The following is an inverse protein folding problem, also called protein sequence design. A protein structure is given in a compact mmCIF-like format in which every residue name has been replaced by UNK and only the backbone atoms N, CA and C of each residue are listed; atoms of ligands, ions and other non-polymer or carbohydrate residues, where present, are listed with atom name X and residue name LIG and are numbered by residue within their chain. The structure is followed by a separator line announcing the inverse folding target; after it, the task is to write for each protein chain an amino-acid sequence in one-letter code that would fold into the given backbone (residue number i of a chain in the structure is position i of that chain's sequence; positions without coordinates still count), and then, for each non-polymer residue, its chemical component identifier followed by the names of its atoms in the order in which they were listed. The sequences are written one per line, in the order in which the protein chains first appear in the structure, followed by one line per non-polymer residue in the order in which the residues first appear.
data_IF_660233169253
#
_entry.id   IF_660233169253
#
_cell.length_a   1.000
_cell.length_b   1.000
_cell.length_c   1.000
_cell.angle_alpha   90.00
_cell.angle_beta   90.00
_cell.angle_gamma   90.00
#
_symmetry.space_group_name_H-M   'P 1'
#
loop_
_entity.id
_entity.type
_entity.pdbx_description
1 polymer ?
#
# COMPACT_ATOMS: atom_id res chain seq x y z
N UNK A 1 -30.30 -1.84 65.01
CA UNK A 1 -29.81 -1.48 63.55
C UNK A 1 -28.93 -2.64 63.26
N UNK A 2 -29.82 -3.36 62.49
CA UNK A 2 -29.31 -4.37 61.43
C UNK A 2 -29.21 -3.39 60.08
N UNK A 3 -27.49 -3.99 60.19
CA UNK A 3 -27.49 -2.91 58.31
C UNK A 3 -27.20 -3.78 57.60
N UNK A 4 -28.12 -3.61 56.27
CA UNK A 4 -28.54 -4.02 55.05
C UNK A 4 -27.50 -3.71 54.17
N UNK A 5 -27.07 -4.99 53.33
CA UNK A 5 -25.56 -4.13 51.97
C UNK A 5 -26.60 -4.18 51.14
N UNK A 6 -26.39 -3.25 50.59
CA UNK A 6 -26.60 -3.33 48.81
C UNK A 6 -25.63 -3.52 47.74
N UNK A 7 -25.81 -4.64 47.01
CA UNK A 7 -24.56 -5.50 45.85
C UNK A 7 -25.32 -4.57 44.60
N UNK A 8 -24.62 -3.62 44.88
CA UNK A 8 -24.60 -2.79 43.01
C UNK A 8 -23.59 -3.73 41.71
N UNK A 9 -24.46 -4.81 41.47
CA UNK A 9 -24.21 -5.29 40.89
C UNK A 9 -23.68 -4.61 38.89
N UNK A 10 -22.69 -4.14 38.61
CA UNK A 10 -22.48 -3.31 37.22
C UNK A 10 -22.40 -4.40 36.27
N UNK A 11 -23.21 -4.56 35.22
CA UNK A 11 -23.26 -5.07 34.24
C UNK A 11 -22.29 -4.12 32.91
N UNK A 12 -21.31 -4.74 32.88
CA UNK A 12 -20.17 -4.46 31.56
C UNK A 12 -20.73 -4.69 30.45
N UNK A 13 -20.91 -3.85 29.31
CA UNK A 13 -21.57 -4.05 28.26
C UNK A 13 -20.63 -4.12 27.76
N UNK A 14 -20.01 -5.47 27.29
CA UNK A 14 -18.65 -5.08 26.11
C UNK A 14 -19.00 -5.10 24.86
N UNK A 15 -19.48 -3.85 24.40
CA UNK A 15 -19.69 -3.80 22.71
C UNK A 15 -18.58 -3.85 21.72
N UNK A 16 -18.31 -5.44 21.53
CA UNK A 16 -17.42 -5.59 20.50
C UNK A 16 -17.75 -4.62 19.17
N UNK A 17 -17.28 -3.45 19.07
CA UNK A 17 -17.11 -3.09 17.61
C UNK A 17 -16.56 -4.21 16.75
N UNK A 18 -17.27 -4.41 15.80
CA UNK A 18 -16.63 -5.36 14.77
C UNK A 18 -16.34 -4.18 13.74
N UNK A 19 -14.55 -3.95 13.89
CA UNK A 19 -14.13 -3.11 13.17
C UNK A 19 -14.32 -3.81 11.67
N UNK A 20 -15.08 -3.37 10.92
CA UNK A 20 -14.90 -3.31 9.29
C UNK A 20 -13.85 -2.68 8.86
N UNK A 21 -12.24 -2.96 8.43
CA UNK A 21 -11.18 -2.48 8.26
C UNK A 21 -11.74 -2.27 6.48
N UNK A 22 -13.32 -1.25 6.08
CA UNK A 22 -13.15 -0.75 4.75
C UNK A 22 -11.75 0.10 5.11
N UNK A 23 -10.73 -0.52 4.16
CA UNK A 23 -9.42 0.99 3.97
C UNK A 23 -9.98 1.10 2.54
N UNK A 24 -9.28 2.71 2.19
CA UNK A 24 -9.35 2.81 0.98
C UNK A 24 -8.68 1.73 -0.17
N UNK A 25 -9.61 2.18 -1.47
CA UNK A 25 -9.25 1.71 -2.50
C UNK A 25 -8.70 2.55 -3.82
N UNK A 26 -7.76 2.37 -4.00
CA UNK A 26 -6.98 3.66 -4.91
C UNK A 26 -6.92 3.22 -6.51
N UNK A 27 -7.57 3.64 -7.13
CA UNK A 27 -8.08 3.00 -8.83
C UNK A 27 -7.22 3.28 -9.67
N UNK A 28 -6.84 4.93 -9.48
CA UNK A 28 -5.85 5.37 -10.50
C UNK A 28 -4.72 6.38 -9.42
N UNK A 29 -3.65 6.03 -9.31
CA UNK A 29 -2.82 5.39 -10.35
C UNK A 29 -2.44 4.32 -9.74
N UNK A 30 -2.26 3.25 -10.79
CA UNK A 30 -1.86 1.76 -10.70
C UNK A 30 -1.15 1.31 -11.63
N UNK A 31 -0.10 0.16 -11.74
CA UNK A 31 0.47 -1.05 -12.59
C UNK A 31 0.38 -0.17 -14.01
N UNK A 32 1.78 0.09 -14.86
CA UNK A 32 1.28 0.47 -16.02
C UNK A 32 1.24 2.07 -16.35
N UNK A 33 0.53 2.98 -15.09
CA UNK A 33 0.21 4.42 -15.54
C UNK A 33 1.63 5.45 -15.41
N UNK A 34 1.65 5.99 -16.13
CA UNK A 34 2.93 7.32 -16.44
C UNK A 34 2.31 8.31 -16.39
N UNK A 35 2.89 9.26 -15.51
CA UNK A 35 2.37 10.92 -15.25
C UNK A 35 3.83 11.44 -15.98
N UNK A 36 3.05 12.60 -16.96
CA UNK A 36 4.20 12.68 -18.05
C UNK A 36 4.12 14.78 -16.89
N UNK A 37 5.94 15.20 -16.55
CA UNK A 37 5.68 16.49 -16.76
C UNK A 37 4.39 17.75 -17.16
N UNK A 38 3.72 18.62 -16.41
CA UNK A 38 3.02 19.54 -16.22
C UNK A 38 1.66 18.94 -17.27
N UNK A 39 1.23 17.63 -17.04
CA UNK A 39 -0.04 16.43 -16.89
C UNK A 39 -1.24 17.05 -16.07
N UNK A 40 -2.48 17.39 -16.34
CA UNK A 40 -3.11 16.97 -15.50
C UNK A 40 -3.59 15.48 -15.43
N UNK A 41 -3.46 15.58 -13.63
CA UNK A 41 -3.58 13.87 -13.71
C UNK A 41 -4.83 13.88 -12.28
N UNK A 42 -4.86 12.91 -12.13
CA UNK A 42 -5.93 12.27 -11.14
C UNK A 42 -5.67 11.30 -10.18
N UNK A 43 -5.80 11.26 -8.50
CA UNK A 43 -5.54 9.90 -7.91
C UNK A 43 -7.57 9.97 -8.11
N UNK A 44 -7.97 8.87 -7.82
CA UNK A 44 -9.18 7.81 -7.87
C UNK A 44 -9.40 7.27 -6.73
N UNK A 45 -10.01 7.09 -5.79
CA UNK A 45 -10.23 6.44 -4.64
C UNK A 45 -11.91 6.13 -4.77
N UNK A 46 -11.88 4.89 -3.81
CA UNK A 46 -13.73 4.44 -3.03
C UNK A 46 -13.10 4.46 -1.71
N UNK A 47 -13.91 4.14 -0.57
CA UNK A 47 -14.01 4.41 0.71
C UNK A 47 -14.36 5.81 0.77
N UNK A 48 -14.99 5.95 2.29
CA UNK A 48 -14.96 7.00 2.62
C UNK A 48 -15.23 6.76 4.59
N UNK A 49 -14.26 6.41 4.89
CA UNK A 49 -13.94 6.14 6.41
C UNK A 49 -13.50 6.67 7.28
N UNK A 50 -13.36 8.31 6.42
CA UNK A 50 -12.85 9.56 7.15
C UNK A 50 -13.59 10.60 6.54
N UNK A 51 -13.54 11.33 7.30
CA UNK A 51 -14.16 12.81 6.67
C UNK A 51 -13.45 13.07 5.67
N UNK A 52 -12.16 13.38 5.84
CA UNK A 52 -11.42 14.00 4.99
C UNK A 52 -10.13 13.17 5.17
N UNK A 53 -9.13 13.43 4.12
CA UNK A 53 -8.44 12.36 3.30
C UNK A 53 -6.92 13.54 3.01
N UNK A 54 -5.98 13.00 3.57
CA UNK A 54 -4.62 13.33 2.57
C UNK A 54 -4.42 12.66 1.54
N UNK A 55 -3.86 13.18 0.47
CA UNK A 55 -3.19 12.66 -0.47
C UNK A 55 -1.95 12.79 -1.03
N UNK A 56 -0.71 11.59 -1.04
CA UNK A 56 0.85 11.85 -0.77
C UNK A 56 1.30 11.34 -2.04
N UNK A 57 2.55 11.81 -2.55
CA UNK A 57 2.91 11.11 -3.24
C UNK A 57 4.28 10.44 -2.43
N UNK A 58 4.74 9.19 -3.04
CA UNK A 58 5.94 8.68 -1.81
C UNK A 58 6.51 8.05 -2.87
N UNK A 59 7.83 7.89 -2.50
CA UNK A 59 8.81 7.43 -3.30
C UNK A 59 10.03 6.81 -2.71
N UNK A 60 10.34 4.95 -3.22
CA UNK A 60 11.14 4.14 -2.27
C UNK A 60 10.61 3.06 -2.69
N UNK A 61 11.69 2.02 -1.69
CA UNK A 61 10.99 0.08 -1.64
C UNK A 61 9.86 0.65 -0.96
N UNK A 62 9.11 -0.41 -0.79
CA UNK A 62 7.62 -0.78 -0.53
C UNK A 62 7.85 -1.06 0.98
N UNK A 63 9.03 -1.16 1.56
CA UNK A 63 8.93 -1.40 3.38
C UNK A 63 9.94 -0.20 3.88
N UNK A 64 10.20 0.94 3.09
CA UNK A 64 10.66 1.90 3.30
C UNK A 64 10.44 2.82 2.85
N UNK A 65 8.55 3.25 1.95
CA UNK A 65 8.16 4.30 1.18
C UNK A 65 8.60 5.46 2.25
N UNK A 66 8.86 7.00 0.96
CA UNK A 66 9.18 8.04 1.74
C UNK A 66 8.19 9.09 1.24
N UNK A 67 7.63 10.26 2.41
CA UNK A 67 7.01 11.25 1.45
C UNK A 67 7.95 12.06 0.56
N UNK A 68 7.40 12.15 -0.47
CA UNK A 68 8.21 13.45 -1.83
C UNK A 68 7.24 14.87 -1.72
N UNK A 69 5.67 14.37 -1.44
CA UNK A 69 5.06 15.47 -1.43
C UNK A 69 3.49 15.06 -1.25
N UNK A 70 2.90 16.35 -0.68
CA UNK A 70 1.34 16.70 -0.63
C UNK A 70 0.92 17.00 -1.69
N UNK A 71 0.17 15.96 -2.31
CA UNK A 71 -0.55 16.01 -3.79
C UNK A 71 -2.10 17.02 -3.07
N UNK A 72 -2.54 16.61 -2.44
CA UNK A 72 -4.02 17.18 -1.62
C UNK A 72 -4.03 17.11 -0.28
N UNK A 73 -4.77 17.95 0.17
CA UNK A 73 -4.68 17.77 2.03
C UNK A 73 -6.02 18.66 2.36
N UNK A 74 -6.63 17.47 3.56
CA UNK A 74 -7.83 17.91 3.90
C UNK A 74 -8.86 17.72 2.64
N UNK A 75 -9.08 16.43 2.16
CA UNK A 75 -10.08 16.83 0.77
C UNK A 75 -11.12 16.03 1.42
N UNK A 76 -12.35 16.31 1.27
CA UNK A 76 -13.42 15.21 1.42
C UNK A 76 -13.07 14.15 1.19
N UNK A 77 -13.62 13.05 1.63
CA UNK A 77 -13.16 11.50 1.17
C UNK A 77 -14.21 11.01 0.27
N UNK A 78 -16.01 11.80 0.53
CA UNK A 78 -16.67 11.30 -0.35
C UNK A 78 -16.18 11.99 -1.87
N UNK A 79 -15.64 12.79 -1.84
CA UNK A 79 -15.12 13.03 -3.52
C UNK A 79 -14.79 12.14 -4.08
N UNK A 80 -13.71 10.92 -3.82
CA UNK A 80 -12.86 10.31 -4.42
C UNK A 80 -12.33 10.35 -5.26
N UNK A 81 -11.68 11.66 -5.10
CA UNK A 81 -10.73 12.36 -6.23
C UNK A 81 -10.04 13.55 -6.08
N UNK A 82 -8.73 13.19 -6.32
CA UNK A 82 -7.55 14.12 -6.25
C UNK A 82 -6.98 14.61 -7.18
N UNK A 83 -7.18 16.09 -8.16
CA UNK A 83 -6.37 17.15 -9.31
C UNK A 83 -5.00 17.24 -8.89
N UNK A 84 -4.28 17.25 -9.39
CA UNK A 84 -3.02 17.21 -9.34
C UNK A 84 -2.49 17.85 -10.76
N UNK A 85 -1.81 18.57 -10.79
CA UNK A 85 -0.74 19.05 -12.31
C UNK A 85 1.02 18.39 -12.06
N UNK A 86 1.22 17.40 -12.63
CA UNK A 86 2.83 17.06 -12.31
C UNK A 86 3.97 17.91 -12.19
N UNK A 87 4.70 18.25 -11.03
CA UNK A 87 5.29 19.55 -11.00
C UNK A 87 6.42 18.72 -11.94
N UNK A 88 6.92 19.66 -13.03
CA UNK A 88 8.19 19.25 -13.74
C UNK A 88 9.75 19.03 -12.92
N UNK A 89 9.69 19.25 -11.93
CA UNK A 89 11.20 19.42 -10.87
C UNK A 89 10.93 18.11 -10.58
N UNK A 90 10.24 16.97 -10.33
CA UNK A 90 9.60 15.90 -9.69
C UNK A 90 10.80 14.52 -10.70
N UNK A 91 12.07 14.50 -10.28
CA UNK A 91 12.24 13.01 -11.13
C UNK A 91 11.88 12.25 -11.51
N UNK A 92 12.07 11.38 -12.91
CA UNK A 92 11.73 10.71 -13.21
C UNK A 92 12.10 9.30 -12.77
N UNK A 93 10.88 8.38 -12.56
CA UNK A 93 10.96 7.12 -11.24
C UNK A 93 10.37 6.17 -11.73
N UNK A 94 10.65 5.08 -11.86
CA UNK A 94 9.53 3.53 -11.71
C UNK A 94 8.70 3.15 -10.55
N UNK A 95 9.25 3.82 -9.19
CA UNK A 95 9.00 3.51 -8.08
C UNK A 95 8.39 5.15 -7.01
N UNK A 96 7.50 5.23 -7.32
CA UNK A 96 6.59 5.79 -7.17
C UNK A 96 5.21 5.05 -6.92
N UNK A 97 4.58 5.89 -6.00
CA UNK A 97 3.26 5.36 -5.08
C UNK A 97 2.41 6.74 -4.75
N UNK A 98 1.28 6.26 -4.09
CA UNK A 98 0.47 7.67 -3.65
C UNK A 98 0.06 6.73 -2.62
N UNK A 99 -0.58 7.38 -1.62
CA UNK A 99 -1.30 7.27 -0.55
C UNK A 99 -2.33 8.03 -0.38
N UNK A 100 -3.47 7.24 0.23
CA UNK A 100 -5.15 7.79 0.54
C UNK A 100 -4.99 7.81 2.10
N UNK A 101 -5.68 8.69 2.78
CA UNK A 101 -6.11 8.80 4.28
C UNK A 101 -5.49 9.48 5.44
N UNK A 102 -5.79 10.09 6.56
CA UNK A 102 -5.51 11.27 7.33
C UNK A 102 -5.01 10.12 8.69
N UNK A 103 -5.21 9.04 8.81
CA UNK A 103 -4.87 8.73 10.11
C UNK A 103 -4.18 7.28 9.83
N UNK A 104 -2.92 7.12 10.42
CA UNK A 104 -2.02 6.29 9.68
C UNK A 104 -2.92 5.10 9.57
N UNK A 105 -3.69 4.20 10.52
CA UNK A 105 -4.02 2.90 10.64
C UNK A 105 -5.38 2.78 9.11
N UNK A 106 -5.51 4.00 8.50
CA UNK A 106 -6.57 4.23 7.48
C UNK A 106 -5.67 3.73 6.15
N UNK A 107 -4.28 4.50 5.93
CA UNK A 107 -3.92 4.84 4.76
C UNK A 107 -3.74 3.49 3.94
N UNK A 108 -4.14 3.54 2.74
CA UNK A 108 -4.29 2.96 1.71
C UNK A 108 -3.07 3.17 0.75
N UNK A 109 -2.54 2.21 -0.20
CA UNK A 109 -1.45 2.87 -0.96
C UNK A 109 -1.58 1.86 -2.29
N UNK A 110 -1.23 3.02 -3.54
CA UNK A 110 -1.76 2.26 -4.67
C UNK A 110 -0.49 0.89 -4.96
N UNK A 111 -0.69 0.70 -6.09
CA UNK A 111 0.38 0.04 -6.89
C UNK A 111 1.46 0.98 -7.24
N UNK A 112 3.01 0.64 -7.75
CA UNK A 112 3.62 1.32 -8.21
C UNK A 112 3.44 1.71 -9.83
N UNK A 113 3.47 3.35 -10.09
CA UNK A 113 3.29 3.75 -11.18
C UNK A 113 4.64 4.73 -11.67
N UNK A 114 4.70 4.79 -12.66
CA UNK A 114 5.90 5.69 -13.44
C UNK A 114 5.52 7.24 -13.33
N UNK A 115 6.73 8.10 -13.04
CA UNK A 115 6.47 9.71 -13.03
C UNK A 115 7.62 9.77 -14.42
N UNK A 116 7.32 10.49 -15.67
CA UNK A 116 8.55 10.41 -16.33
C UNK A 116 8.48 12.17 -16.81
N UNK A 117 9.27 12.44 -16.53
CA UNK A 117 9.65 14.14 -16.52
C UNK A 117 10.75 14.50 -17.55
N UNK A 118 11.85 15.67 -17.60
CA UNK A 118 13.10 15.88 -18.03
C UNK A 118 13.78 14.55 -18.49
N UNK A 119 14.11 14.02 -17.59
CA UNK A 119 15.11 12.81 -17.55
C UNK A 119 14.82 11.30 -17.89
N UNK A 120 15.49 10.83 -19.03
CA UNK A 120 15.44 9.48 -18.95
C UNK A 120 15.00 8.67 -17.80
N UNK A 121 14.02 7.88 -17.92
CA UNK A 121 13.22 6.76 -17.32
C UNK A 121 15.05 5.89 -16.46
N UNK A 122 15.24 5.11 -15.13
CA UNK A 122 16.01 4.54 -14.84
C UNK A 122 15.69 3.11 -15.72
N UNK A 123 16.53 2.36 -15.95
CA UNK A 123 16.81 0.99 -16.23
C UNK A 123 15.86 0.17 -15.44
N UNK A 124 14.99 -0.71 -16.00
CA UNK A 124 14.67 -1.83 -14.72
C UNK A 124 14.90 -2.92 -14.58
N UNK A 125 15.76 -2.86 -13.22
CA UNK A 125 16.49 -3.85 -12.56
C UNK A 125 16.28 -4.66 -11.68
N UNK A 126 14.50 -5.12 -11.07
CA UNK A 126 13.77 -5.43 -10.24
C UNK A 126 12.54 -6.22 -10.82
N UNK A 127 12.19 -6.59 -9.94
CA UNK A 127 10.78 -6.93 -10.09
C UNK A 127 9.31 -6.15 -10.92
N UNK A 128 9.28 -6.48 -12.11
CA UNK A 128 8.59 -5.17 -13.20
C UNK A 128 7.36 -4.48 -12.35
N UNK A 129 6.92 -4.35 -11.25
CA UNK A 129 5.89 -3.71 -10.90
C UNK A 129 5.84 -3.47 -9.90
N UNK A 130 7.15 -3.95 -8.73
CA UNK A 130 7.84 -3.87 -7.53
C UNK A 130 8.76 -1.83 -7.50
N UNK A 131 8.23 -1.55 -8.27
CA UNK A 131 9.48 -0.39 -8.66
C UNK A 131 11.24 -0.47 -8.84
N UNK A 132 11.11 -1.77 -9.35
CA UNK A 132 12.47 -1.66 -9.96
C UNK A 132 12.94 -2.35 -9.13
N UNK A 133 12.38 -2.83 -7.94
CA UNK A 133 13.18 -3.39 -6.71
C UNK A 133 12.77 -5.22 -6.74
N UNK A 134 13.93 -6.27 -6.37
CA UNK A 134 13.65 -7.61 -6.16
C UNK A 134 12.52 -7.76 -5.53
N UNK A 135 12.22 -8.98 -5.07
CA UNK A 135 11.22 -9.40 -3.96
C UNK A 135 11.81 -9.31 -2.80
N UNK A 136 11.02 -9.40 -1.87
CA UNK A 136 11.49 -9.91 -0.39
C UNK A 136 11.30 -11.23 -0.02
N UNK A 137 11.90 -11.44 1.45
CA UNK A 137 11.66 -12.44 1.91
C UNK A 137 10.13 -12.96 2.23
N UNK A 138 9.24 -12.01 2.45
CA UNK A 138 7.60 -12.18 2.62
C UNK A 138 7.09 -12.16 1.53
N UNK A 139 7.49 -11.98 0.37
CA UNK A 139 6.76 -11.98 -1.08
C UNK A 139 7.56 -12.48 -2.06
N UNK A 140 7.99 -13.75 -1.89
CA UNK A 140 9.78 -13.88 -2.24
C UNK A 140 9.32 -13.65 -3.72
N UNK A 141 8.40 -14.33 -4.31
CA UNK A 141 8.50 -14.72 -6.13
C UNK A 141 8.04 -13.59 -6.71
N UNK A 142 9.19 -13.27 -7.85
CA UNK A 142 8.50 -12.18 -8.83
C UNK A 142 8.15 -12.77 -10.40
N UNK A 143 6.35 -12.76 -9.60
CA UNK A 143 5.75 -13.80 -10.79
C UNK A 143 5.93 -13.77 -12.13
N UNK A 144 5.28 -14.32 -13.43
CA UNK A 144 5.34 -13.89 -14.49
C UNK A 144 4.74 -12.60 -15.14
N UNK A 145 3.89 -12.03 -14.56
CA UNK A 145 3.09 -11.09 -14.42
C UNK A 145 3.75 -9.64 -13.90
N UNK A 146 4.87 -10.09 -13.31
CA UNK A 146 5.79 -8.72 -12.11
C UNK A 146 5.78 -8.40 -11.16
N UNK A 147 4.57 -9.20 -10.57
CA UNK A 147 4.16 -8.83 -9.10
C UNK A 147 5.18 -9.95 -7.99
N UNK A 148 5.61 -8.91 -6.90
CA UNK A 148 5.87 -9.90 -6.07
C UNK A 148 4.94 -10.77 -4.95
N UNK A 149 4.95 -11.74 -4.57
CA UNK A 149 4.00 -12.70 -4.04
C UNK A 149 4.62 -14.02 -3.16
N UNK A 150 3.64 -14.46 -2.38
CA UNK A 150 4.01 -15.50 -1.90
C UNK A 150 3.29 -17.06 -1.49
N UNK A 151 2.74 -17.07 -2.92
CA UNK A 151 1.62 -17.93 -3.38
C UNK A 151 2.06 -18.78 -4.70
N UNK A 152 1.69 -19.89 -5.16
CA UNK A 152 1.53 -20.58 -6.44
C UNK A 152 1.50 -19.87 -7.40
N UNK A 153 0.50 -18.86 -7.52
CA UNK A 153 0.08 -18.13 -8.65
C UNK A 153 1.57 -17.55 -8.70
N UNK A 154 2.26 -16.62 -7.51
CA UNK A 154 3.11 -16.01 -8.28
C UNK A 154 4.99 -16.59 -8.03
N UNK A 155 4.76 -18.10 -7.54
CA UNK A 155 5.77 -19.07 -7.56
C UNK A 155 5.91 -19.98 -8.04
N UNK A 156 4.61 -19.98 -9.22
CA UNK A 156 4.66 -20.98 -10.14
C UNK A 156 5.48 -20.76 -11.46
N UNK A 157 4.05 -21.35 -12.21
CA UNK A 157 5.28 -21.20 -13.99
C UNK A 157 5.34 -19.76 -14.28
N UNK A 158 6.92 -19.22 -14.86
CA UNK A 158 7.08 -17.83 -15.45
C UNK A 158 7.39 -16.89 -14.54
N UNK A 159 7.47 -17.69 -13.17
CA UNK A 159 8.20 -16.91 -12.19
C UNK A 159 9.78 -16.78 -12.24
N UNK A 160 10.34 -15.18 -12.43
CA UNK A 160 11.20 -14.90 -12.69
C UNK A 160 12.54 -14.89 -11.66
N UNK A 161 13.09 -16.09 -11.44
CA UNK A 161 13.82 -15.91 -10.13
C UNK A 161 15.68 -14.86 -9.80
N UNK A 162 15.72 -14.23 -11.24
CA UNK A 162 16.65 -13.23 -10.86
C UNK A 162 16.07 -12.09 -10.07
N UNK A 163 14.85 -11.99 -10.37
CA UNK A 163 14.31 -11.03 -9.21
C UNK A 163 13.47 -11.68 -7.97
N UNK A 164 13.30 -12.64 -7.93
CA UNK A 164 13.02 -13.17 -6.83
C UNK A 164 14.00 -13.26 -5.65
N UNK A 165 13.32 -13.59 -4.24
CA UNK A 165 14.18 -13.69 -3.19
C UNK A 165 15.10 -14.59 -3.28
N UNK A 166 16.33 -14.24 -2.80
CA UNK A 166 17.70 -15.01 -3.44
C UNK A 166 17.92 -16.21 -4.23
N UNK A 167 17.22 -15.84 -5.45
CA UNK A 167 17.20 -16.68 -6.60
C UNK A 167 16.35 -17.64 -6.97
N UNK A 168 15.12 -17.45 -5.93
CA UNK A 168 14.36 -19.03 -5.88
C UNK A 168 12.55 -18.78 -6.34
N UNK A 169 12.32 -19.03 -6.85
CA UNK A 169 10.83 -19.60 -7.11
C UNK A 169 10.40 -20.23 -6.37
N UNK A 170 9.88 -20.09 -4.91
CA UNK A 170 9.16 -21.27 -4.11
C UNK A 170 8.28 -20.49 -2.72
N UNK A 171 7.46 -20.86 -2.87
CA UNK A 171 6.60 -20.56 -1.61
C UNK A 171 6.91 -20.43 -0.47
N UNK A 172 7.19 -19.89 0.66
CA UNK A 172 7.54 -19.98 1.96
C UNK A 172 7.19 -21.45 2.69
N UNK A 173 7.30 -22.09 3.22
CA UNK A 173 6.80 -22.67 4.36
C UNK A 173 6.20 -22.18 5.48
N UNK A 174 5.23 -22.78 5.22
CA UNK A 174 4.38 -21.48 6.62
C UNK A 174 4.84 -21.56 7.88
N UNK A 175 4.45 -20.31 8.34
CA UNK A 175 5.10 -20.00 9.93
C UNK A 175 4.83 -21.27 11.00
N UNK A 176 5.75 -21.83 11.56
CA UNK A 176 5.62 -22.62 12.44
C UNK A 176 4.99 -22.36 13.66
N UNK A 177 4.22 -23.26 14.16
CA UNK A 177 3.19 -23.31 15.15
C UNK A 177 3.44 -22.54 16.24
N UNK A 178 3.00 -21.12 16.92
CA UNK A 178 3.19 -21.09 18.33
C UNK A 178 4.08 -21.99 18.97
N UNK A 179 5.21 -22.33 19.80
CA UNK A 179 5.90 -23.29 20.84
C UNK A 179 4.93 -23.30 21.96
N UNK A 180 3.86 -24.20 21.39
CA UNK A 180 3.02 -24.09 23.35
C UNK A 180 3.81 -24.76 24.68
N UNK A 181 4.45 -23.74 25.32
CA UNK A 181 5.15 -23.99 26.56
C UNK A 181 4.03 -24.23 27.18
N UNK A 182 3.98 -25.60 26.94
CA UNK A 182 3.33 -26.41 28.82
C UNK A 182 4.06 -26.20 30.21
#
# INVERSE_FOLDING_TARGET
MHSSKLYFTLAFLFVSAMFSNAAYNITTPGTGVVWNATEAVQVLWTGTDEPEVDVNLLYGPADNLTLFAVLCSNVSSSLGECNYTVDPSIPSGINYAVSVGKLPEAYSYSSYFTIQTANPLPANTGCLNNGGYNCTQTLPCCSASGYCGATDAYCGTGCAPQFSFNGVCSVPPPPAPPSSKF
#
